data_IF_983928726331
#
_entry.id   IF_983928726331
#
_cell.length_a   1.000
_cell.length_b   1.000
_cell.length_c   1.000
_cell.angle_alpha   90.00
_cell.angle_beta   90.00
_cell.angle_gamma   90.00
#
_symmetry.space_group_name_H-M   'P 1'
#
loop_
_entity.id
_entity.type
_entity.pdbx_description
1 polymer ?
#
# COMPACT_ATOMS: atom_id res chain seq x y z
N UNK A 1 -17.82 5.55 -11.38
CA UNK A 1 -16.29 5.48 -10.42
C UNK A 1 -16.68 7.04 -9.78
N UNK A 2 -15.85 6.77 -8.51
CA UNK A 2 -16.12 7.45 -7.11
C UNK A 2 -15.11 8.84 -7.55
N UNK A 3 -15.47 10.10 -7.42
CA UNK A 3 -14.46 10.80 -7.91
C UNK A 3 -14.15 11.07 -6.86
N UNK A 4 -14.51 11.28 -5.50
CA UNK A 4 -14.60 11.58 -4.58
C UNK A 4 -13.11 10.71 -3.52
N UNK A 5 -13.79 9.15 -3.83
CA UNK A 5 -12.67 8.44 -3.40
C UNK A 5 -11.11 8.70 -4.17
N UNK A 6 -11.58 8.83 -5.80
CA UNK A 6 -9.62 8.66 -6.30
C UNK A 6 -9.10 10.39 -6.28
N UNK A 7 -9.87 11.24 -5.72
CA UNK A 7 -9.32 12.59 -5.25
C UNK A 7 -9.07 12.26 -3.59
N UNK A 8 -9.48 11.61 -2.57
CA UNK A 8 -8.74 11.15 -1.27
C UNK A 8 -7.98 10.35 -1.73
N UNK A 9 -7.59 9.17 -2.71
CA UNK A 9 -6.65 8.17 -2.92
C UNK A 9 -5.29 9.26 -3.18
N UNK A 10 -5.26 10.49 -4.26
CA UNK A 10 -4.34 11.47 -4.42
C UNK A 10 -4.05 12.43 -3.78
N UNK A 11 -4.71 12.37 -2.95
CA UNK A 11 -4.32 13.31 -1.42
C UNK A 11 -3.62 12.60 -0.36
N UNK A 12 -3.81 11.33 -0.40
CA UNK A 12 -3.08 10.53 0.90
C UNK A 12 -1.73 10.39 0.07
N UNK A 13 -1.57 9.82 -1.10
CA UNK A 13 0.05 9.37 -1.80
C UNK A 13 0.76 11.08 -1.78
N UNK A 14 -0.01 12.28 -1.93
CA UNK A 14 0.47 13.95 -2.38
C UNK A 14 1.00 13.86 -0.78
N UNK A 15 0.44 13.74 0.61
CA UNK A 15 0.82 13.99 1.67
C UNK A 15 1.42 12.97 1.75
N UNK A 16 1.58 11.73 1.65
CA UNK A 16 2.99 10.60 1.76
C UNK A 16 3.95 11.04 1.31
N UNK A 17 3.99 11.40 -0.26
CA UNK A 17 5.23 11.78 -0.53
C UNK A 17 5.71 13.24 0.11
N UNK A 18 4.90 14.02 0.52
CA UNK A 18 5.68 15.64 1.03
C UNK A 18 6.51 14.93 2.54
N UNK A 19 5.59 14.08 3.44
CA UNK A 19 6.30 13.63 4.34
C UNK A 19 7.65 12.62 4.33
N UNK A 20 7.41 12.12 3.44
CA UNK A 20 8.99 11.31 2.98
C UNK A 20 9.72 12.04 2.39
N UNK A 21 9.23 12.84 1.58
CA UNK A 21 10.42 14.27 0.78
C UNK A 21 11.21 14.44 2.12
N UNK A 22 10.52 14.69 3.14
CA UNK A 22 11.18 15.56 4.34
C UNK A 22 11.49 14.94 5.81
N UNK A 23 11.29 13.25 5.38
CA UNK A 23 12.02 12.68 6.38
C UNK A 23 11.06 12.50 7.20
N UNK A 24 9.93 12.45 7.62
CA UNK A 24 9.11 12.82 8.75
C UNK A 24 8.21 11.32 8.72
N UNK A 25 7.95 10.95 9.76
CA UNK A 25 7.44 9.98 10.22
C UNK A 25 7.05 8.79 8.93
N UNK A 26 7.65 8.00 9.54
CA UNK A 26 7.75 7.05 8.39
C UNK A 26 6.64 5.83 8.16
N UNK A 27 5.88 6.01 9.65
CA UNK A 27 4.68 5.07 9.65
C UNK A 27 3.65 5.40 9.30
N UNK A 28 3.28 6.78 9.15
CA UNK A 28 2.39 7.60 8.78
C UNK A 28 2.81 7.56 7.32
N UNK A 29 3.88 7.76 6.57
CA UNK A 29 4.00 7.65 4.89
C UNK A 29 3.39 6.51 5.01
N UNK A 30 3.57 5.36 5.45
CA UNK A 30 3.34 4.07 5.16
C UNK A 30 2.07 3.88 4.83
N UNK A 31 1.01 3.92 6.18
CA UNK A 31 -0.06 4.12 6.02
C UNK A 31 -1.08 5.01 5.12
N UNK A 32 -0.19 6.17 4.82
CA UNK A 32 -1.07 6.78 3.52
C UNK A 32 -0.65 6.46 2.98
N UNK A 33 0.50 6.01 2.13
CA UNK A 33 0.67 5.49 1.07
C UNK A 33 0.02 4.24 0.53
N UNK A 34 -0.72 3.11 1.75
CA UNK A 34 -0.85 2.02 0.91
C UNK A 34 -2.66 2.50 1.19
N UNK A 35 -2.97 3.67 1.82
CA UNK A 35 -4.26 4.07 1.65
C UNK A 35 -4.65 4.41 0.69
N UNK A 36 -4.04 5.22 -0.20
CA UNK A 36 -3.94 5.75 -1.54
C UNK A 36 -3.71 4.29 -2.78
N UNK A 37 -2.98 3.69 -2.22
CA UNK A 37 -2.32 2.85 -3.08
C UNK A 37 -3.82 1.95 -3.20
N UNK A 38 -4.43 1.67 -2.18
CA UNK A 38 -5.58 0.36 -2.32
C UNK A 38 -6.50 0.93 -3.11
N UNK A 39 -7.18 2.09 -3.00
CA UNK A 39 -7.63 3.25 -3.77
C UNK A 39 -7.77 3.28 -5.09
N UNK A 40 -6.56 3.57 -6.18
CA UNK A 40 -5.81 3.93 -7.22
C UNK A 40 -6.14 2.26 -7.50
N UNK A 41 -4.92 1.15 -7.46
CA UNK A 41 -5.51 0.54 -7.57
C UNK A 41 -7.09 -0.49 -8.23
N UNK A 42 -7.59 -0.41 -7.06
CA UNK A 42 -8.94 -0.35 -7.64
C UNK A 42 -9.67 -0.18 -9.00
N UNK A 43 -9.71 1.21 -9.09
CA UNK A 43 -9.60 2.18 -9.82
C UNK A 43 -9.15 2.27 -11.30
N UNK A 44 -8.37 1.82 -10.91
CA UNK A 44 -7.36 1.68 -12.67
C UNK A 44 -7.64 0.32 -12.84
N UNK A 45 -7.95 -0.42 -12.42
CA UNK A 45 -8.37 -1.83 -12.67
C UNK A 45 -9.62 -1.61 -13.68
N UNK A 46 -10.33 -0.90 -13.03
CA UNK A 46 -11.77 -0.64 -13.42
C UNK A 46 -11.89 0.09 -14.90
N UNK A 47 -11.08 0.97 -14.89
CA UNK A 47 -10.41 1.90 -15.91
C UNK A 47 -9.73 1.34 -16.90
N UNK A 48 -9.65 -0.15 -17.03
CA UNK A 48 -8.63 -1.25 -17.91
C UNK A 48 -7.40 -0.66 -18.07
N UNK A 49 -6.29 -0.33 -16.93
CA UNK A 49 -5.27 0.44 -16.98
C UNK A 49 -4.96 -1.14 -16.40
N UNK A 50 -3.66 -1.90 -16.69
CA UNK A 50 -2.90 -2.33 -16.21
C UNK A 50 -2.16 -2.13 -14.59
N UNK A 51 -2.62 -2.17 -13.72
CA UNK A 51 -1.77 -2.06 -12.11
C UNK A 51 -0.79 -2.92 -12.07
N UNK A 52 0.47 -2.08 -11.20
CA UNK A 52 1.70 -2.73 -11.14
C UNK A 52 1.20 -4.26 -11.02
N UNK A 53 0.73 -4.77 -9.82
CA UNK A 53 0.57 -6.09 -9.37
C UNK A 53 0.21 -7.08 -10.84
N UNK A 54 -0.89 -6.12 -11.32
CA UNK A 54 -0.27 -7.58 -12.47
C UNK A 54 0.65 -7.62 -13.06
N UNK A 55 1.55 -6.65 -13.51
CA UNK A 55 2.64 -6.62 -13.92
C UNK A 55 3.55 -8.06 -13.34
N UNK A 56 3.88 -7.57 -12.05
CA UNK A 56 4.71 -8.84 -11.05
C UNK A 56 3.68 -10.28 -11.16
N UNK A 57 2.73 -10.38 -11.54
CA UNK A 57 1.89 -11.51 -12.08
C UNK A 57 2.40 -12.34 -13.13
N UNK A 58 2.95 -11.31 -14.17
CA UNK A 58 3.60 -11.81 -15.54
C UNK A 58 5.06 -12.01 -15.58
N UNK A 59 5.37 -11.65 -14.47
CA UNK A 59 7.13 -11.96 -13.96
C UNK A 59 7.20 -12.98 -13.39
N UNK A 60 6.29 -13.09 -12.15
CA UNK A 60 6.43 -14.12 -11.17
C UNK A 60 4.73 -15.03 -11.41
N UNK A 61 4.98 -15.99 -12.29
CA UNK A 61 3.88 -16.60 -12.41
C UNK A 61 3.11 -18.00 -11.86
N UNK A 62 4.32 -18.06 -10.29
CA UNK A 62 4.37 -19.01 -9.41
C UNK A 62 3.56 -18.13 -8.37
N UNK A 63 2.97 -16.77 -8.16
CA UNK A 63 2.51 -16.16 -7.39
C UNK A 63 1.30 -16.04 -7.65
N UNK A 64 -0.19 -15.94 -6.86
CA UNK A 64 -0.96 -15.32 -7.20
C UNK A 64 -1.50 -14.05 -6.44
N UNK A 65 -2.35 -13.30 -6.77
CA UNK A 65 -2.64 -11.80 -6.09
C UNK A 65 -2.67 -11.93 -5.16
N UNK A 66 -3.70 -12.25 -4.11
CA UNK A 66 -3.18 -12.10 -2.92
C UNK A 66 -1.86 -12.43 -2.03
N UNK A 67 -1.26 -13.04 -2.31
CA UNK A 67 -0.19 -13.53 -1.71
C UNK A 67 1.01 -12.21 -1.99
N UNK A 68 0.52 -11.81 -3.32
CA UNK A 68 1.30 -10.60 -3.82
C UNK A 68 1.00 -9.45 -2.89
N UNK A 69 -0.47 -9.30 -2.50
CA UNK A 69 -1.20 -8.32 -1.70
C UNK A 69 -1.04 -8.22 -0.28
N UNK A 70 -0.64 -9.53 0.16
CA UNK A 70 0.06 -9.87 1.47
C UNK A 70 1.56 -9.39 1.66
N UNK A 71 2.57 -9.44 0.44
CA UNK A 71 3.82 -9.22 0.81
C UNK A 71 3.49 -7.84 0.86
N UNK A 72 3.10 -7.04 -0.26
CA UNK A 72 3.18 -5.43 -0.28
C UNK A 72 2.13 -5.03 1.13
N UNK A 73 1.35 -5.42 1.26
CA UNK A 73 0.78 -4.67 2.74
C UNK A 73 0.79 -5.27 4.19
N UNK A 74 2.03 -6.60 4.47
CA UNK A 74 1.91 -6.96 5.46
C UNK A 74 2.20 -6.21 6.71
N UNK A 75 3.44 -5.39 6.40
CA UNK A 75 3.80 -4.10 7.63
C UNK A 75 2.23 -2.80 7.97
N UNK A 76 1.33 -2.37 6.71
CA UNK A 76 0.24 -1.59 6.69
C UNK A 76 -0.69 -2.70 7.61
N UNK A 77 -0.81 -3.31 7.53
CA UNK A 77 -2.00 -4.64 8.17
C UNK A 77 -1.57 -4.63 9.89
N UNK A 78 -0.24 -4.33 9.82
CA UNK A 78 0.34 -4.60 11.25
C UNK A 78 -0.18 -3.65 12.02
N UNK A 79 0.90 -2.16 11.33
CA UNK A 79 0.16 -0.57 11.49
C UNK A 79 -1.13 -0.56 12.27
N UNK A 80 -2.39 -0.93 11.16
CA UNK A 80 -3.40 -0.55 11.53
C UNK A 80 -4.64 -1.64 12.33
N UNK A 81 -4.10 -2.52 12.51
CA UNK A 81 -4.79 -3.78 13.15
C UNK A 81 -4.09 -4.34 14.61
N UNK A 82 -4.70 -3.98 15.77
CA UNK A 82 -4.24 -4.16 17.17
C UNK A 82 -4.56 -5.68 17.11
N UNK A 83 -5.70 -6.31 16.53
CA UNK A 83 -6.26 -7.95 16.95
C UNK A 83 -6.75 -8.43 15.92
N UNK A 84 -6.91 -9.97 15.82
CA UNK A 84 -7.04 -10.86 14.70
C UNK A 84 -8.61 -10.28 14.07
N UNK A 85 -9.10 -10.88 13.39
CA UNK A 85 -10.20 -10.78 12.95
C UNK A 85 -11.41 -11.55 13.84
N UNK A 86 -10.72 -13.21 14.07
CA UNK A 86 -11.89 -13.62 15.39
C UNK A 86 -11.27 -13.52 16.59
N UNK A 87 -10.60 -12.28 17.08
CA UNK A 87 -10.14 -11.98 18.04
C UNK A 87 -9.31 -11.98 18.66
N UNK A 88 -8.33 -11.83 19.26
CA UNK A 88 -7.18 -12.04 20.01
C UNK A 88 -5.83 -10.79 19.25
N UNK A 89 -5.01 -10.34 20.27
CA UNK A 89 -4.11 -9.80 19.98
C UNK A 89 -2.90 -10.32 19.20
N UNK A 90 -2.58 -9.24 17.92
CA UNK A 90 -1.98 -9.56 16.85
C UNK A 90 0.06 -9.39 17.46
N UNK A 91 0.89 -10.56 17.43
CA UNK A 91 1.66 -10.37 17.56
C UNK A 91 2.80 -10.24 16.44
N UNK A 92 2.55 -9.03 16.01
CA UNK A 92 3.36 -7.76 15.10
C UNK A 92 4.74 -7.19 15.23
N UNK A 93 5.44 -7.66 16.55
CA UNK A 93 6.49 -7.26 17.24
C UNK A 93 7.91 -6.92 16.25
N UNK A 94 7.96 -8.66 16.31
CA UNK A 94 9.09 -9.00 15.22
C UNK A 94 8.98 -8.31 13.97
N UNK A 95 8.13 -8.27 12.88
CA UNK A 95 7.83 -7.96 12.10
C UNK A 95 8.32 -6.59 11.81
N UNK A 96 7.63 -5.77 13.04
CA UNK A 96 7.16 -4.18 13.33
C UNK A 96 8.90 -3.93 13.16
N UNK A 97 9.90 -4.73 14.01
CA UNK A 97 10.71 -3.74 13.89
C UNK A 97 11.79 -4.28 13.10
N UNK A 98 11.40 -4.75 11.96
CA UNK A 98 12.32 -5.08 10.47
C UNK A 98 11.55 -3.93 9.53
N UNK A 99 10.93 -3.00 10.24
CA UNK A 99 9.87 -1.94 9.24
C UNK A 99 10.98 -0.85 8.81
N UNK A 100 11.54 -0.18 7.72
CA UNK A 100 12.25 0.67 6.93
C UNK A 100 11.78 1.95 6.24
N UNK A 101 12.14 2.68 6.26
CA UNK A 101 11.13 3.66 5.25
C UNK A 101 11.95 3.20 3.61
N UNK A 102 12.65 2.00 3.67
CA UNK A 102 12.65 1.37 2.39
C UNK A 102 11.34 0.82 1.67
N UNK A 103 10.19 0.70 2.84
CA UNK A 103 9.13 -0.19 2.47
C UNK A 103 8.22 1.03 1.85
N UNK A 104 8.41 2.26 2.02
CA UNK A 104 7.31 3.13 1.90
C UNK A 104 8.34 3.87 0.17
N UNK A 105 9.29 3.60 -0.12
CA UNK A 105 9.53 4.14 -1.67
C UNK A 105 8.93 2.88 -2.57
N UNK A 106 8.59 1.72 -2.50
CA UNK A 106 8.01 0.53 -2.87
C UNK A 106 6.72 0.75 -3.03
N UNK A 107 6.13 1.45 -1.37
CA UNK A 107 4.27 1.90 -1.82
C UNK A 107 4.39 3.40 -2.68
N UNK A 108 5.12 4.04 -2.33
CA UNK A 108 4.62 5.64 -3.48
C UNK A 108 5.03 4.90 -4.80
N UNK A 109 6.08 4.32 -5.29
CA UNK A 109 6.33 3.90 -6.56
C UNK A 109 5.25 3.48 -7.34
N UNK A 110 4.76 2.18 -6.35
CA UNK A 110 2.90 1.45 -7.10
C UNK A 110 1.89 2.86 -7.12
N UNK A 111 1.69 3.41 -6.24
CA UNK A 111 0.62 4.07 -6.28
C UNK A 111 0.99 5.48 -7.30
N UNK A 112 2.33 6.36 -7.42
CA UNK A 112 2.54 6.89 -8.73
C UNK A 112 2.05 6.49 -9.80
N UNK A 113 3.38 4.65 -9.63
CA UNK A 113 2.32 3.96 -11.80
C UNK A 113 0.77 3.78 -11.91
N UNK A 114 0.04 3.39 -10.68
CA UNK A 114 -1.34 2.79 -10.53
C UNK A 114 -1.76 4.28 -10.86
N UNK A 115 -1.63 5.59 -10.76
CA UNK A 115 -2.10 6.80 -10.59
C UNK A 115 -2.45 7.38 -11.88
N UNK A 116 -1.24 6.84 -12.96
CA UNK A 116 -0.70 7.29 -14.06
C UNK A 116 -2.12 6.99 -15.30
#
# INVERSE_FOLDING_TARGET
MSKLKIEAARHQLGTAMHLYLRNLDPVSVHCLANGGCELIEYYADRAGAQPFTSHILQTHSNLNISAIKMIQRKFWTAFKHAAYQGGGERKDEALLTRFTDEQNDTALFIGWYDSQ
#
